data_IF_468841525117
#
_entry.id   IF_468841525117
#
_cell.length_a   1.000
_cell.length_b   1.000
_cell.length_c   1.000
_cell.angle_alpha   90.00
_cell.angle_beta   90.00
_cell.angle_gamma   90.00
#
_symmetry.space_group_name_H-M   'P 1'
#
loop_
_entity.id
_entity.type
_entity.pdbx_description
1 polymer ?
#
# COMPACT_ATOMS: atom_id res chain seq x y z
N UNK A 1 11.02 6.18 17.15
CA UNK A 1 10.98 5.31 15.49
C UNK A 1 10.72 3.98 15.50
N UNK A 2 9.55 3.80 15.47
CA UNK A 2 9.34 1.75 15.55
C UNK A 2 9.73 1.81 14.02
N UNK A 3 10.42 0.48 13.85
CA UNK A 3 10.34 0.18 12.88
C UNK A 3 9.47 -0.77 12.35
N UNK A 4 9.17 -1.17 11.02
CA UNK A 4 8.19 -2.02 10.55
C UNK A 4 8.03 -3.04 10.95
N UNK A 5 9.05 -3.87 10.50
CA UNK A 5 9.03 -5.38 11.44
C UNK A 5 9.17 -5.13 12.37
N UNK A 6 9.48 -4.44 13.65
CA UNK A 6 9.64 -4.45 14.85
C UNK A 6 7.76 -4.25 15.40
N UNK A 7 6.93 -3.10 14.84
CA UNK A 7 5.56 -3.86 15.08
C UNK A 7 5.16 -4.47 14.49
N UNK A 8 5.45 -5.02 13.73
CA UNK A 8 4.72 -6.14 12.96
C UNK A 8 4.83 -7.52 13.82
N UNK A 9 6.25 -7.60 14.12
CA UNK A 9 6.34 -8.10 15.55
C UNK A 9 5.56 -8.59 16.95
N UNK A 10 5.69 -6.62 17.49
CA UNK A 10 4.49 -6.66 18.79
C UNK A 10 2.81 -7.29 17.94
N UNK A 11 2.75 -6.65 17.18
CA UNK A 11 1.24 -6.90 16.44
C UNK A 11 0.75 -7.94 16.56
N UNK A 12 1.60 -9.17 16.11
CA UNK A 12 1.33 -10.00 15.91
C UNK A 12 1.27 -11.11 17.14
N UNK A 13 2.16 -10.55 18.13
CA UNK A 13 2.52 -11.39 19.23
C UNK A 13 1.42 -11.14 20.39
N UNK A 14 0.63 -10.03 19.60
CA UNK A 14 -0.70 -9.97 20.36
C UNK A 14 -2.13 -10.34 20.35
N UNK A 15 -1.83 -11.81 19.53
CA UNK A 15 -2.61 -12.66 19.15
C UNK A 15 -3.44 -13.13 20.33
N UNK A 16 -4.65 -13.30 20.51
CA UNK A 16 -5.65 -13.37 19.09
C UNK A 16 -6.72 -12.15 18.85
N UNK A 17 -6.34 -11.39 20.13
CA UNK A 17 -6.23 -10.15 20.13
C UNK A 17 -6.46 -9.03 18.76
N UNK A 18 -5.31 -8.91 18.33
CA UNK A 18 -4.51 -7.87 17.00
C UNK A 18 -4.33 -6.47 17.32
N UNK A 19 -3.93 -6.40 18.83
CA UNK A 19 -4.00 -4.69 19.70
C UNK A 19 -2.72 -4.26 19.13
N UNK A 20 -2.85 -2.54 18.94
CA UNK A 20 -1.26 -2.69 18.68
C UNK A 20 -1.98 -0.67 18.68
N UNK A 21 -0.47 0.33 19.42
CA UNK A 21 -0.68 1.36 19.40
C UNK A 21 0.38 1.84 18.89
N UNK A 22 0.33 2.78 17.95
CA UNK A 22 1.48 3.00 17.15
C UNK A 22 2.14 4.30 17.25
N UNK A 23 3.36 4.57 17.11
CA UNK A 23 3.99 6.26 17.68
C UNK A 23 3.56 7.12 16.37
N UNK A 24 3.97 8.19 16.62
CA UNK A 24 3.78 9.31 15.50
C UNK A 24 4.63 9.40 14.12
N UNK A 25 5.43 8.13 14.03
CA UNK A 25 5.91 8.01 12.44
C UNK A 25 5.24 7.03 11.82
N UNK A 26 4.22 6.61 12.63
CA UNK A 26 3.40 5.88 11.50
C UNK A 26 2.20 6.62 11.09
N UNK A 27 2.12 7.94 11.82
CA UNK A 27 1.04 8.69 11.49
C UNK A 27 0.90 9.51 10.19
N UNK A 28 0.02 9.69 9.66
CA UNK A 28 -0.58 11.11 8.54
C UNK A 28 -1.34 12.18 8.64
N UNK A 29 -1.01 12.57 9.32
CA UNK A 29 -1.14 13.79 10.04
C UNK A 29 -2.37 13.31 11.81
N UNK A 30 -3.16 13.45 11.80
CA UNK A 30 -4.04 13.08 12.52
C UNK A 30 -4.82 11.58 12.73
N UNK A 31 -4.22 10.77 11.75
CA UNK A 31 -4.84 9.34 11.25
C UNK A 31 -3.36 8.27 11.20
N UNK A 32 -3.75 7.04 11.65
CA UNK A 32 -2.84 6.11 10.98
C UNK A 32 -2.44 6.21 9.49
N UNK A 33 -1.46 5.42 9.34
CA UNK A 33 -1.22 5.53 7.85
C UNK A 33 -1.46 4.49 6.80
N UNK A 34 -2.60 5.11 5.97
CA UNK A 34 -3.59 4.33 5.10
C UNK A 34 -2.99 2.45 4.78
N UNK A 35 -1.54 2.84 4.19
CA UNK A 35 -0.84 1.48 4.00
C UNK A 35 -0.50 1.05 4.94
N UNK A 36 -0.55 1.50 6.30
CA UNK A 36 0.06 0.50 7.62
C UNK A 36 -1.28 -0.18 8.11
N UNK A 37 -2.72 0.26 7.81
CA UNK A 37 -3.55 0.09 8.27
C UNK A 37 -4.26 -1.05 7.45
N UNK A 38 -4.33 -1.41 6.26
CA UNK A 38 -3.85 -2.10 5.29
C UNK A 38 -3.64 -3.82 5.49
N UNK A 39 -2.44 -2.94 5.74
CA UNK A 39 -0.95 -4.19 6.02
C UNK A 39 -1.41 -5.01 6.98
N UNK A 40 -1.46 -4.10 8.09
CA UNK A 40 -2.53 -5.09 9.41
C UNK A 40 -3.61 -5.73 9.53
N UNK A 41 -4.30 -5.50 8.55
CA UNK A 41 -5.82 -6.43 8.14
C UNK A 41 -5.36 -7.29 7.36
N UNK A 42 -3.80 -7.38 6.78
CA UNK A 42 -3.18 -8.59 5.91
C UNK A 42 -2.65 -9.89 6.64
N UNK A 43 -2.15 -9.01 8.08
CA UNK A 43 -0.92 -9.69 8.77
C UNK A 43 -1.95 -10.09 9.73
N UNK A 44 -2.63 -9.66 10.23
CA UNK A 44 -3.70 -10.55 11.33
C UNK A 44 -4.24 -12.24 10.53
N UNK A 45 -4.51 -11.88 8.93
CA UNK A 45 -5.38 -13.14 8.77
C UNK A 45 -3.73 -13.99 8.57
N UNK A 46 -2.67 -13.97 7.70
CA UNK A 46 -1.75 -14.59 7.15
C UNK A 46 -1.03 -15.49 9.18
N UNK A 47 -1.33 -14.69 10.14
CA UNK A 47 -0.71 -14.74 11.41
C UNK A 47 -1.90 -15.92 12.03
N UNK A 48 -2.87 -15.90 11.78
CA UNK A 48 -4.37 -17.00 12.32
C UNK A 48 -3.95 -18.05 11.52
N UNK A 49 -4.05 -18.33 10.50
CA UNK A 49 -4.28 -19.03 9.20
C UNK A 49 -2.81 -19.68 9.15
N UNK A 50 -2.55 -20.90 9.30
CA UNK A 50 -1.64 -21.57 8.85
C UNK A 50 -1.31 -22.29 6.93
N UNK A 51 -0.85 -22.20 6.14
CA UNK A 51 -0.99 -22.87 4.90
C UNK A 51 -1.77 -21.99 4.17
N UNK A 52 -1.97 -20.54 4.06
CA UNK A 52 -3.03 -20.04 3.24
C UNK A 52 -2.07 -19.79 2.05
N UNK A 53 -3.21 -20.21 0.91
CA UNK A 53 -2.71 -19.76 -0.64
C UNK A 53 -2.22 -18.80 -0.80
N UNK A 54 -1.36 -18.13 -1.63
CA UNK A 54 -0.40 -17.07 -1.99
C UNK A 54 -1.91 -15.81 -2.49
N UNK A 55 -1.77 -14.28 -1.82
CA UNK A 55 -2.61 -13.65 -1.95
C UNK A 55 -3.62 -13.42 -3.32
N UNK A 56 -4.61 -13.09 -3.44
CA UNK A 56 -4.45 -12.78 -4.98
C UNK A 56 -5.24 -11.57 -5.41
N UNK A 57 -6.18 -10.77 -4.28
CA UNK A 57 -6.98 -9.61 -4.36
C UNK A 57 -6.92 -9.46 -3.48
N UNK A 58 -7.00 -8.05 -2.88
CA UNK A 58 -7.76 -7.44 -2.11
C UNK A 58 -8.51 -6.22 -2.22
N UNK A 59 -9.78 -5.74 -1.36
CA UNK A 59 -10.62 -4.54 -1.72
C UNK A 59 -10.27 -3.80 -0.40
N UNK A 60 -10.35 -2.81 -0.26
CA UNK A 60 -9.60 -1.87 1.09
C UNK A 60 -10.98 -0.89 1.07
N UNK A 61 -11.54 -0.49 2.14
CA UNK A 61 -12.14 0.76 2.50
C UNK A 61 -11.76 1.63 3.54
N UNK A 62 -11.44 3.06 3.27
CA UNK A 62 -10.86 3.82 4.61
C UNK A 62 -12.18 4.40 5.07
N UNK A 63 -12.75 4.17 5.75
CA UNK A 63 -13.73 4.30 6.36
C UNK A 63 -14.13 5.93 7.30
N UNK A 64 -12.88 5.65 8.16
CA UNK A 64 -12.68 6.92 9.18
C UNK A 64 -11.37 7.33 9.47
N UNK A 65 -10.59 7.89 10.08
CA UNK A 65 -9.45 8.11 10.67
C UNK A 65 -8.95 7.14 11.95
N UNK A 66 -8.38 6.56 12.10
CA UNK A 66 -7.71 5.86 12.80
C UNK A 66 -6.81 6.33 13.90
N UNK A 67 -6.87 6.59 15.23
CA UNK A 67 -5.94 7.03 16.05
C UNK A 67 -6.39 6.47 17.27
N UNK A 68 -4.85 6.63 18.10
CA UNK A 68 -4.87 5.58 19.61
C UNK A 68 -5.09 4.21 19.71
N UNK A 69 -5.34 3.28 19.84
CA UNK A 69 -5.56 2.05 19.98
C UNK A 69 -6.41 1.58 18.77
N UNK A 70 -5.39 0.47 17.78
CA UNK A 70 -6.33 -0.12 17.15
C UNK A 70 -6.22 -1.70 17.21
N UNK A 71 -7.56 -2.43 17.04
CA UNK A 71 -7.94 -3.55 16.92
C UNK A 71 -8.18 -3.82 15.56
N UNK A 72 -7.60 -5.52 14.90
CA UNK A 72 -8.09 -6.10 14.05
C UNK A 72 -8.94 -7.15 14.31
N UNK A 73 -9.89 -7.38 13.94
CA UNK A 73 -10.63 -8.52 13.74
C UNK A 73 -10.83 -8.96 12.41
N UNK A 74 -10.87 -10.22 12.06
CA UNK A 74 -11.29 -11.12 10.84
C UNK A 74 -12.27 -12.37 10.82
N UNK A 75 -12.69 -12.55 9.94
CA UNK A 75 -13.73 -13.39 9.57
C UNK A 75 -13.32 -14.31 8.28
N UNK A 76 -13.16 -15.41 8.32
CA UNK A 76 -13.41 -16.55 7.31
C UNK A 76 -14.38 -16.68 6.80
N UNK A 77 -14.85 -15.91 5.18
CA UNK A 77 -16.55 -15.85 4.71
C UNK A 77 -16.61 -17.92 3.72
N UNK A 78 -15.62 -17.61 3.39
CA UNK A 78 -16.09 -18.69 2.66
C UNK A 78 -14.20 -19.99 2.44
N UNK A 79 -13.91 -20.87 2.32
CA UNK A 79 -13.02 -21.88 1.89
C UNK A 79 -13.57 -22.45 0.71
N UNK A 80 -13.14 -22.81 -0.80
CA UNK A 80 -13.61 -23.52 -1.80
C UNK A 80 -12.17 -24.33 -2.07
N UNK A 81 -12.10 -25.39 -3.18
CA UNK A 81 -11.21 -26.14 -3.27
C UNK A 81 -10.00 -25.42 -3.64
N UNK A 82 -10.49 -24.53 -4.44
CA UNK A 82 -8.81 -23.70 -4.86
C UNK A 82 -8.60 -21.79 -3.86
N UNK A 83 -9.88 -21.83 -3.46
CA UNK A 83 -9.70 -20.43 -2.86
C UNK A 83 -10.43 -19.84 -1.57
N UNK A 84 -9.88 -19.33 -0.46
CA UNK A 84 -10.61 -19.08 0.67
C UNK A 84 -10.65 -17.43 0.83
N UNK A 85 -11.53 -17.07 1.32
CA UNK A 85 -12.08 -15.39 1.17
C UNK A 85 -12.14 -14.92 2.67
N UNK A 86 -11.76 -13.48 2.77
CA UNK A 86 -11.95 -12.99 4.34
C UNK A 86 -12.01 -11.90 4.24
N UNK A 87 -13.22 -11.65 5.25
CA UNK A 87 -13.34 -10.12 5.57
C UNK A 87 -12.36 -9.64 6.76
N UNK A 88 -11.77 -8.91 6.82
CA UNK A 88 -10.90 -8.35 7.95
C UNK A 88 -11.37 -6.63 8.14
N UNK A 89 -11.16 -6.14 9.61
CA UNK A 89 -11.72 -4.64 9.65
C UNK A 89 -10.79 -4.58 10.99
N UNK A 90 -10.32 -2.91 10.79
CA UNK A 90 -9.66 -2.59 11.50
C UNK A 90 -10.69 -0.90 12.70
N UNK A 91 -10.90 -1.44 13.87
CA UNK A 91 -11.41 -0.31 14.24
C UNK A 91 -10.23 0.57 15.44
N UNK A 92 -10.79 1.51 15.76
CA UNK A 92 -10.01 2.13 16.75
C UNK A 92 -10.47 3.15 17.71
N UNK A 93 -9.29 3.93 18.78
CA UNK A 93 -10.16 4.44 19.62
C UNK A 93 -10.86 6.02 19.20
N UNK A 94 -10.49 6.11 17.62
CA UNK A 94 -11.75 7.17 17.07
C UNK A 94 -12.46 6.43 16.64
N UNK A 95 -12.96 5.07 16.21
CA UNK A 95 -14.44 4.34 16.15
C UNK A 95 -13.40 3.57 14.24
N UNK A 96 -14.45 3.46 13.61
CA UNK A 96 -14.42 2.54 12.64
C UNK A 96 -13.38 2.97 11.07
N UNK A 97 -12.39 2.31 11.22
CA UNK A 97 -11.22 2.59 10.46
C UNK A 97 -11.03 2.27 9.57
N UNK A 98 -10.52 1.26 8.75
CA UNK A 98 -9.99 0.09 7.97
C UNK A 98 -10.52 -0.91 7.41
N UNK A 99 -11.45 -1.07 6.85
CA UNK A 99 -12.25 -2.47 5.98
C UNK A 99 -11.72 -2.94 4.93
N UNK A 100 -11.81 -4.37 4.71
CA UNK A 100 -11.06 -4.96 3.43
C UNK A 100 -11.76 -6.20 3.83
N UNK A 101 -11.32 -6.88 2.31
CA UNK A 101 -11.88 -8.43 1.58
C UNK A 101 -10.57 -8.61 1.39
N UNK A 102 -10.10 -9.55 1.46
CA UNK A 102 -8.84 -10.56 0.85
C UNK A 102 -9.33 -11.72 0.34
N UNK A 103 -8.83 -12.14 -0.61
CA UNK A 103 -8.93 -13.67 -1.59
C UNK A 103 -7.41 -14.27 -1.75
N UNK A 104 -7.49 -15.38 -1.21
CA UNK A 104 -5.95 -16.40 -1.55
C UNK A 104 -6.74 -17.27 -2.39
N UNK A 105 -5.85 -17.85 -3.31
CA UNK A 105 -5.93 -18.72 -4.05
C UNK A 105 -4.92 -19.09 -4.96
N UNK A 106 -4.88 -20.97 -4.73
CA UNK A 106 -3.59 -21.77 -5.31
C UNK A 106 -3.37 -21.38 -6.90
N UNK A 107 -2.29 -21.56 -7.10
CA UNK A 107 -1.85 -21.58 -8.47
C UNK A 107 -2.40 -22.63 -9.05
N UNK A 108 -2.53 -22.63 -10.48
CA UNK A 108 -3.40 -23.25 -11.17
C UNK A 108 -2.68 -23.78 -12.61
N UNK A 109 -2.38 -25.01 -12.90
CA UNK A 109 -2.29 -25.25 -14.79
C UNK A 109 -3.53 -24.31 -15.41
N UNK A 110 -3.28 -23.70 -16.46
CA UNK A 110 -3.87 -23.26 -17.83
C UNK A 110 -3.44 -24.01 -18.98
N UNK A 111 -4.38 -24.05 -19.75
CA UNK A 111 -4.21 -23.90 -21.24
C UNK A 111 -3.15 -23.18 -21.76
N UNK A 112 -3.28 -21.86 -21.29
CA UNK A 112 -2.76 -20.75 -21.83
C UNK A 112 -2.39 -19.72 -20.80
N UNK A 113 -1.20 -19.19 -20.82
CA UNK A 113 -0.72 -18.24 -20.23
C UNK A 113 -0.44 -17.18 -20.73
N UNK A 114 -0.28 -15.79 -19.94
CA UNK A 114 0.22 -14.57 -20.76
C UNK A 114 0.76 -13.42 -19.44
N UNK A 115 1.61 -12.85 -19.70
CA UNK A 115 2.34 -12.29 -18.46
C UNK A 115 2.61 -10.99 -19.55
N UNK A 116 2.81 -10.01 -18.83
CA UNK A 116 2.98 -8.40 -19.21
C UNK A 116 4.48 -8.57 -19.59
N UNK A 117 5.24 -7.81 -20.51
CA UNK A 117 6.40 -7.54 -20.95
C UNK A 117 6.98 -7.01 -20.03
N UNK A 118 8.49 -7.92 -19.84
CA UNK A 118 9.57 -7.18 -18.41
C UNK A 118 9.19 -6.07 -19.17
N UNK A 119 8.89 -4.38 -17.94
CA UNK A 119 9.06 -3.23 -18.36
C UNK A 119 10.49 -2.32 -18.22
N UNK A 120 10.73 -1.86 -19.23
CA UNK A 120 11.69 -1.03 -19.06
C UNK A 120 12.06 -0.28 -17.98
N UNK A 121 13.17 -0.20 -17.10
CA UNK A 121 13.01 0.18 -16.03
C UNK A 121 13.65 2.12 -16.27
N UNK A 122 13.49 2.68 -15.53
CA UNK A 122 14.31 4.00 -15.73
C UNK A 122 15.20 3.97 -14.67
N UNK A 123 15.99 5.39 -14.53
CA UNK A 123 16.68 5.67 -14.16
C UNK A 123 16.72 4.86 -12.89
N UNK A 124 18.13 4.42 -12.17
CA UNK A 124 18.21 3.69 -11.16
C UNK A 124 17.83 4.56 -9.55
N UNK A 125 17.10 4.38 -8.92
CA UNK A 125 16.67 5.01 -7.60
C UNK A 125 18.08 5.98 -7.31
N UNK A 126 19.72 5.81 -7.09
CA UNK A 126 20.57 6.51 -6.41
C UNK A 126 20.76 7.85 -8.00
N UNK A 127 20.15 7.78 -9.03
CA UNK A 127 20.09 8.69 -10.05
C UNK A 127 19.41 9.86 -9.81
N UNK A 128 17.65 9.45 -9.56
CA UNK A 128 16.68 10.03 -9.25
C UNK A 128 16.82 11.16 -8.31
N UNK A 129 15.86 11.97 -8.51
CA UNK A 129 15.64 13.27 -7.62
C UNK A 129 14.98 13.00 -6.46
N UNK A 130 14.73 12.98 -5.04
CA UNK A 130 14.12 13.38 -4.18
C UNK A 130 12.95 13.58 -4.04
N UNK A 131 11.49 12.08 -4.18
CA UNK A 131 10.46 13.13 -4.39
C UNK A 131 9.91 14.27 -3.16
N UNK A 132 9.97 13.64 -1.83
CA UNK A 132 10.16 14.09 -0.53
C UNK A 132 10.75 13.93 0.29
N UNK A 133 11.53 14.61 1.25
CA UNK A 133 12.48 14.57 1.88
C UNK A 133 11.83 13.97 3.11
N UNK A 134 12.33 12.17 3.72
CA UNK A 134 11.57 11.83 4.43
C UNK A 134 11.59 12.16 6.31
N UNK A 135 11.88 13.42 6.21
CA UNK A 135 11.83 14.55 7.56
C UNK A 135 11.25 15.94 7.07
N UNK A 136 10.27 15.72 6.06
CA UNK A 136 9.12 16.87 5.81
C UNK A 136 7.96 17.23 6.62
N UNK A 137 7.81 16.55 7.92
CA UNK A 137 6.39 17.24 8.41
C UNK A 137 5.76 16.24 8.36
N UNK A 138 5.81 14.97 7.81
CA UNK A 138 4.63 14.02 7.61
C UNK A 138 5.27 12.33 8.02
N UNK A 139 5.13 12.34 9.29
CA UNK A 139 5.97 11.26 10.05
C UNK A 139 6.20 9.90 9.40
N UNK A 140 4.72 9.66 8.92
CA UNK A 140 4.75 7.79 8.57
C UNK A 140 5.99 8.13 6.75
N UNK A 141 6.58 9.41 6.62
CA UNK A 141 7.16 9.46 5.21
C UNK A 141 8.72 9.08 5.98
N UNK A 142 8.95 8.95 7.01
CA UNK A 142 10.12 8.69 7.76
C UNK A 142 10.56 7.05 7.69
N UNK A 143 9.44 6.52 6.91
CA UNK A 143 9.76 4.90 7.31
C UNK A 143 10.17 4.50 5.80
N UNK A 144 9.91 5.49 4.55
CA UNK A 144 9.98 5.59 3.32
C UNK A 144 11.40 6.33 2.76
N UNK A 145 12.22 5.53 1.75
CA UNK A 145 13.01 5.90 0.86
C UNK A 145 12.09 6.19 -0.36
N UNK A 146 11.65 7.60 -0.77
CA UNK A 146 11.00 7.74 -2.20
C UNK A 146 11.51 8.59 -3.05
N UNK A 147 11.95 8.06 -4.49
CA UNK A 147 12.44 8.97 -5.19
C UNK A 147 11.82 9.05 -6.57
N UNK A 148 11.78 10.32 -6.99
CA UNK A 148 11.13 9.98 -8.54
C UNK A 148 11.61 9.81 -9.64
N UNK A 149 11.65 8.68 -10.45
CA UNK A 149 12.06 8.39 -11.29
C UNK A 149 11.53 8.84 -12.73
N UNK A 150 9.92 9.29 -13.09
CA UNK A 150 9.70 10.21 -13.90
C UNK A 150 8.60 10.65 -13.92
N UNK A 151 7.80 11.57 -14.32
CA UNK A 151 6.53 12.58 -14.11
C UNK A 151 6.91 13.70 -13.69
N UNK A 152 5.17 13.97 -12.93
CA UNK A 152 5.25 15.89 -12.66
C UNK A 152 5.58 15.69 -11.03
N UNK A 153 6.26 16.44 -11.09
CA UNK A 153 6.20 17.20 -9.31
C UNK A 153 5.42 17.55 -8.68
N UNK A 154 5.14 16.87 -7.49
CA UNK A 154 3.40 17.05 -6.54
C UNK A 154 3.67 18.81 -6.56
N UNK A 155 2.12 19.30 -6.62
CA UNK A 155 1.79 20.52 -6.98
C UNK A 155 2.05 20.94 -7.76
N UNK A 156 2.62 21.12 -8.76
CA UNK A 156 3.47 21.45 -9.81
C UNK A 156 2.02 22.39 -11.15
N UNK A 157 0.62 22.21 -11.14
CA UNK A 157 -0.30 22.44 -12.04
C UNK A 157 -0.28 21.53 -13.30
N UNK A 158 0.36 20.99 -13.61
CA UNK A 158 0.83 19.61 -14.87
C UNK A 158 -0.46 19.21 -15.28
N UNK A 159 -0.75 19.59 -16.62
CA UNK A 159 -1.88 18.51 -17.29
C UNK A 159 -1.62 17.32 -17.57
N UNK A 160 -0.21 16.61 -17.37
CA UNK A 160 -0.30 15.21 -17.01
C UNK A 160 0.42 14.90 -15.57
N UNK A 161 -1.27 14.46 -14.98
CA UNK A 161 -0.70 13.69 -14.00
C UNK A 161 -0.67 12.47 -13.85
N UNK A 162 0.65 12.35 -14.59
CA UNK A 162 1.15 10.99 -14.35
C UNK A 162 2.90 10.93 -12.69
N UNK A 163 2.82 9.63 -12.06
CA UNK A 163 4.20 10.05 -11.55
C UNK A 163 4.59 8.70 -11.48
N UNK A 164 6.30 8.38 -11.29
CA UNK A 164 6.51 7.11 -11.21
C UNK A 164 7.73 7.40 -10.22
N UNK A 165 7.86 6.57 -9.26
CA UNK A 165 8.91 6.59 -8.10
C UNK A 165 9.21 5.09 -7.74
N UNK A 166 10.75 5.20 -7.36
CA UNK A 166 11.21 4.67 -6.62
C UNK A 166 11.05 4.27 -5.25
N UNK A 167 10.50 3.34 -4.79
CA UNK A 167 9.99 3.21 -3.15
C UNK A 167 10.96 1.78 -2.38
N UNK A 168 11.27 1.85 -1.19
CA UNK A 168 11.80 1.41 -0.18
C UNK A 168 10.97 1.51 1.45
N UNK A 169 10.79 0.42 1.72
CA UNK A 169 11.12 0.75 3.21
C UNK A 169 12.21 1.22 3.47
N UNK A 170 12.89 2.04 4.62
CA UNK A 170 13.87 2.23 5.55
C UNK A 170 14.52 1.21 6.35
N UNK A 171 13.39 0.13 7.07
CA UNK A 171 13.72 -1.12 7.68
C UNK A 171 14.01 -1.99 6.31
N UNK A 172 15.41 -2.71 6.87
CA UNK A 172 16.00 -3.39 5.98
C UNK A 172 14.97 -4.97 5.64
N UNK A 173 14.53 -4.90 7.04
CA UNK A 173 13.82 -6.38 7.10
C UNK A 173 12.47 -6.79 6.88
N UNK A 174 11.91 -5.00 6.13
CA UNK A 174 10.88 -5.05 5.46
C UNK A 174 10.68 -4.47 3.78
N UNK A 175 12.02 -5.61 3.19
CA UNK A 175 12.25 -5.22 1.65
C UNK A 175 11.33 -6.30 1.29
N UNK A 176 11.16 -7.70 1.40
CA UNK A 176 10.21 -8.36 0.67
C UNK A 176 9.06 -8.79 1.32
N UNK A 177 7.84 -9.50 1.20
CA UNK A 177 6.52 -9.83 1.28
C UNK A 177 5.34 -9.28 1.11
N UNK A 178 4.52 -10.14 1.12
CA UNK A 178 3.00 -9.08 0.65
C UNK A 178 2.34 -8.35 1.68
N UNK A 179 2.67 -8.20 2.59
CA UNK A 179 2.56 -7.53 3.87
C UNK A 179 3.38 -6.31 3.89
N UNK A 180 4.43 -6.12 3.43
CA UNK A 180 5.49 -5.49 3.25
C UNK A 180 5.15 -4.37 2.17
N UNK A 181 4.82 -5.12 0.84
CA UNK A 181 4.96 -4.50 0.13
C UNK A 181 3.15 -3.75 -0.27
N UNK A 182 2.29 -4.30 0.96
CA UNK A 182 0.87 -3.28 0.97
C UNK A 182 1.37 -2.26 1.33
N UNK A 183 1.85 -2.23 2.91
CA UNK A 183 2.25 -1.16 3.20
C UNK A 183 3.56 0.37 2.89
N UNK A 184 3.89 -0.48 1.85
CA UNK A 184 4.93 0.37 0.90
C UNK A 184 4.09 0.98 -0.54
N UNK A 185 3.19 0.40 -0.68
CA UNK A 185 2.26 1.09 -2.09
C UNK A 185 1.21 1.60 -1.93
N UNK A 186 1.14 2.47 -0.67
CA UNK A 186 -0.05 3.65 -1.08
C UNK A 186 0.72 4.31 -1.05
N UNK A 187 0.91 5.19 -2.09
CA UNK A 187 2.14 5.81 -2.74
C UNK A 187 1.03 7.41 -2.72
N UNK A 188 2.07 8.19 -3.00
CA UNK A 188 1.17 9.50 -2.88
C UNK A 188 0.12 9.62 -4.07
N UNK A 189 -0.53 10.25 -4.13
CA UNK A 189 -1.60 10.29 -5.41
C UNK A 189 -1.48 11.27 -6.18
N UNK A 190 -1.60 10.82 -7.91
CA UNK A 190 -0.80 11.53 -8.47
C UNK A 190 -1.96 12.67 -9.00
N UNK A 191 -2.77 12.93 -8.40
CA UNK A 191 -3.71 13.78 -8.13
C UNK A 191 -3.29 15.24 -8.04
N UNK A 192 -1.96 15.10 -7.18
CA UNK A 192 -1.27 16.15 -6.31
C UNK A 192 -0.28 17.19 -7.58
N UNK A 193 -0.29 15.83 -8.26
CA UNK A 193 0.71 16.95 -9.30
C UNK A 193 0.05 17.82 -10.28
N UNK A 194 -1.23 17.82 -10.66
CA UNK A 194 -2.21 18.18 -11.49
C UNK A 194 -2.58 19.72 -10.28
N UNK A 195 -2.34 19.72 -9.03
CA UNK A 195 -2.49 20.71 -7.84
C UNK A 195 -1.80 21.87 -7.72
N UNK A 196 -2.33 22.58 -7.34
CA UNK A 196 -1.36 23.85 -6.63
C UNK A 196 -1.17 24.07 -6.01
N UNK A 197 -2.45 23.68 -4.91
CA UNK A 197 -2.83 23.71 -3.53
C UNK A 197 -3.31 22.65 -2.91
N UNK A 198 -2.87 22.50 -1.71
CA UNK A 198 -3.58 21.15 -1.01
C UNK A 198 -4.08 21.28 0.52
N UNK A 199 -5.23 21.28 0.93
CA UNK A 199 -5.77 21.43 2.09
C UNK A 199 -5.50 19.89 2.99
N UNK A 200 -6.30 19.01 2.38
CA UNK A 200 -6.29 17.60 2.75
C UNK A 200 -6.81 16.84 1.76
N UNK A 201 -6.46 15.53 1.68
CA UNK A 201 -6.67 14.40 0.99
C UNK A 201 -6.93 13.06 1.61
N UNK A 202 -7.47 12.22 1.61
CA UNK A 202 -8.51 11.35 2.31
C UNK A 202 -8.26 9.69 0.99
N UNK A 203 -7.56 8.63 0.99
CA UNK A 203 -8.20 7.71 0.29
C UNK A 203 -10.00 7.22 1.03
N UNK A 204 -9.96 6.87 -0.02
CA UNK A 204 -11.35 6.11 -0.07
C UNK A 204 -11.57 4.39 -0.38
N UNK A 205 -11.33 3.93 -1.02
CA UNK A 205 -11.22 2.79 -1.22
C UNK A 205 -9.56 2.88 -2.27
N UNK A 206 -9.33 0.94 -2.32
CA UNK A 206 -7.63 0.66 -2.87
C UNK A 206 -8.08 -0.54 -3.18
N UNK A 207 -8.02 -1.07 -4.30
CA UNK A 207 -8.09 -2.38 -5.28
C UNK A 207 -6.91 -2.87 -5.43
N UNK A 208 -6.30 -3.77 -4.82
CA UNK A 208 -5.29 -4.63 -4.71
C UNK A 208 -5.55 -5.74 -5.56
N UNK A 209 -4.50 -5.83 -6.52
CA UNK A 209 -4.47 -7.71 -7.33
C UNK A 209 -3.42 -7.84 -7.53
N UNK A 210 -2.72 -9.31 -6.78
CA UNK A 210 -1.08 -9.44 -6.88
C UNK A 210 -1.38 -10.53 -7.91
N UNK A 211 -0.18 -10.00 -9.13
CA UNK A 211 0.51 -10.62 -9.94
C UNK A 211 1.30 -11.64 -9.85
N UNK A 212 2.23 -11.96 -8.74
CA UNK A 212 3.19 -12.96 -8.70
C UNK A 212 2.94 -13.59 -6.91
N UNK A 213 2.57 -14.34 -6.74
CA UNK A 213 2.35 -15.33 -5.54
C UNK A 213 3.80 -15.05 -4.55
N UNK A 214 4.82 -14.58 -5.16
CA UNK A 214 5.65 -13.93 -3.71
C UNK A 214 6.54 -13.28 -4.08
N UNK A 215 6.02 -11.60 -4.26
CA UNK A 215 6.83 -10.21 -4.90
C UNK A 215 8.09 -10.17 -4.14
N UNK A 216 9.22 -10.40 -4.86
CA UNK A 216 10.81 -10.21 -4.30
C UNK A 216 11.28 -9.30 -5.04
N UNK A 217 12.36 -8.41 -4.92
CA UNK A 217 13.04 -7.65 -5.48
C UNK A 217 14.39 -7.70 -4.94
N UNK A 218 15.73 -6.91 -5.68
CA UNK A 218 16.73 -6.56 -5.24
C UNK A 218 17.07 -5.24 -4.36
N UNK A 219 17.45 -5.51 -3.01
CA UNK A 219 18.06 -4.60 -2.12
C UNK A 219 16.58 -3.43 -1.74
N UNK A 220 15.32 -4.31 -2.00
CA UNK A 220 14.16 -3.34 -1.01
C UNK A 220 13.32 -2.22 -2.18
N UNK A 221 14.19 -2.43 -3.75
CA UNK A 221 13.41 -0.90 -4.37
C UNK A 221 12.15 -2.05 -5.39
N UNK A 222 11.03 -0.97 -5.18
CA UNK A 222 10.09 -1.41 -6.27
C UNK A 222 9.85 0.08 -7.21
N UNK A 223 9.72 -0.13 -8.31
CA UNK A 223 9.26 1.04 -9.04
C UNK A 223 7.75 0.48 -8.78
N UNK A 224 6.88 2.19 -8.79
CA UNK A 224 5.50 1.97 -8.75
C UNK A 224 5.24 3.66 -9.34
N UNK A 225 4.12 3.29 -10.38
CA UNK A 225 3.52 4.21 -11.18
C UNK A 225 2.24 4.61 -11.24
N UNK A 226 1.75 5.58 -10.70
CA UNK A 226 0.60 6.20 -10.52
C UNK A 226 0.25 6.98 -11.69
N UNK A 227 -1.08 6.96 -12.00
CA UNK A 227 -1.68 8.34 -13.40
C UNK A 227 -3.34 8.18 -12.47
N UNK A 228 -3.43 9.58 -12.35
CA UNK A 228 -4.62 10.29 -12.37
C UNK A 228 -5.66 10.29 -13.43
N UNK A 229 -6.36 9.28 -13.93
CA UNK A 229 -7.60 9.26 -15.40
C UNK A 229 -8.47 10.38 -15.21
N UNK A 230 -8.86 10.88 -13.92
CA UNK A 230 -10.00 11.73 -13.66
C UNK A 230 -9.47 12.54 -12.15
N UNK A 231 -9.74 13.53 -12.36
CA UNK A 231 -9.74 14.87 -11.40
C UNK A 231 -11.37 15.76 -11.37
N UNK A 232 -12.08 15.72 -10.23
CA UNK A 232 -13.69 16.45 -10.76
C UNK A 232 -14.24 16.50 -9.21
N UNK A 233 -14.91 17.57 -8.71
CA UNK A 233 -15.74 17.99 -7.86
C UNK A 233 -15.15 17.17 -6.68
N UNK A 234 -13.91 17.13 -6.31
CA UNK A 234 -13.18 17.22 -5.12
C UNK A 234 -12.89 15.56 -5.41
N UNK A 235 -12.90 14.86 -6.10
CA UNK A 235 -12.55 13.55 -6.48
C UNK A 235 -11.37 13.10 -7.16
N UNK A 236 -10.84 12.17 -6.93
CA UNK A 236 -9.81 11.72 -7.95
C UNK A 236 -9.81 9.90 -8.21
N UNK A 237 -9.35 9.46 -9.07
CA UNK A 237 -9.04 8.06 -9.22
C UNK A 237 -8.16 8.01 -10.11
N UNK A 238 -7.55 7.06 -9.40
CA UNK A 238 -5.71 6.56 -10.17
C UNK A 238 -5.65 4.94 -10.20
N UNK A 239 -4.86 4.73 -11.37
CA UNK A 239 -3.94 3.58 -11.54
C UNK A 239 -3.22 3.27 -10.91
N UNK A 240 -2.42 2.24 -10.30
CA UNK A 240 -1.38 1.81 -9.92
C UNK A 240 -0.82 1.07 -10.45
N UNK A 241 0.42 0.78 -10.96
CA UNK A 241 1.50 -0.54 -11.40
C UNK A 241 2.91 -0.59 -10.47
N UNK A 242 3.31 -1.66 -10.35
CA UNK A 242 4.29 -2.00 -9.20
C UNK A 242 5.31 -3.44 -10.19
N UNK A 243 6.55 -2.72 -10.00
CA UNK A 243 7.57 -3.83 -10.83
C UNK A 243 9.01 -3.55 -9.54
N UNK A 244 8.76 -4.98 -9.39
CA UNK A 244 10.68 -5.12 -9.37
C UNK A 244 12.10 -4.91 -9.79
N UNK A 245 13.10 -4.87 -9.43
CA UNK A 245 13.86 -4.64 -10.03
C UNK A 245 14.73 -5.21 -10.89
N UNK A 246 13.88 -6.09 -11.54
CA UNK A 246 14.22 -7.16 -12.77
C UNK A 246 13.14 -6.78 -13.92
N UNK A 247 12.38 -5.59 -13.43
CA UNK A 247 10.97 -5.13 -14.25
C UNK A 247 9.71 -6.09 -14.54
N UNK A 248 9.95 -6.95 -13.89
CA UNK A 248 8.38 -7.86 -13.09
C UNK A 248 7.58 -7.02 -12.91
N UNK A 249 6.53 -6.83 -13.71
CA UNK A 249 4.94 -6.38 -12.72
C UNK A 249 4.73 -7.70 -11.23
N UNK A 250 4.31 -6.77 -10.05
CA UNK A 250 3.91 -7.75 -8.98
C UNK A 250 2.78 -7.14 -8.73
N UNK A 251 2.11 -6.13 -8.80
CA UNK A 251 0.83 -5.43 -8.73
C UNK A 251 0.57 -4.85 -9.52
N UNK A 252 -1.11 -4.91 -9.43
CA UNK A 252 -1.78 -3.56 -10.34
C UNK A 252 -3.12 -3.21 -8.79
N UNK A 253 -2.90 -1.78 -8.75
CA UNK A 253 -4.06 -1.47 -8.12
C UNK A 253 -5.15 -0.11 -8.64
N UNK A 254 -6.06 -0.12 -8.33
CA UNK A 254 -6.62 1.59 -8.50
C UNK A 254 -7.59 1.87 -7.06
N UNK A 255 -7.09 3.20 -6.42
CA UNK A 255 -7.29 3.86 -5.78
C UNK A 255 -7.90 4.96 -5.89
N UNK A 256 -9.41 5.24 -5.07
CA UNK A 256 -10.03 6.60 -5.14
C UNK A 256 -9.95 7.12 -3.90
N UNK A 257 -10.20 8.65 -4.17
CA UNK A 257 -9.39 10.09 -3.15
C UNK A 257 -9.96 10.98 -3.37
N UNK A 258 -10.79 11.38 -2.06
CA UNK A 258 -11.16 12.45 -1.83
C UNK A 258 -9.89 13.82 -1.98
N UNK A 259 -10.15 14.72 -2.20
CA UNK A 259 -9.13 15.91 -2.48
C UNK A 259 -10.34 17.54 -1.95
N UNK A 260 -9.42 18.20 -1.02
CA UNK A 260 -10.02 19.29 -0.50
C UNK A 260 -9.01 20.65 -0.60
N UNK A 261 -9.45 21.59 -1.40
CA UNK A 261 -8.50 22.76 -1.64
C UNK A 261 -9.17 24.00 -1.31
#
# INVERSE_FOLDING_TARGET
MTAFSSLLTDFRASAPNYEIEIDENWKQGRTAYGGLTAALLHAAIVNSYDNLPPLRTAQINFVGPTDGRMRVSHKMLRRGKNNVTFKAHLDSDAGPGTYGYFTFGVSRKMARQMDYPKHELPVSPQMGGTLIPHNAGRNFLANFLRIRATGSALLSGSDNPDLTIWSRHIDPHAHQGVTELIALTDAPPTALTALTQLNALSSMNWNINMLRDNPTTTDGWFLLRTATKHIRHGYSSQEMQVWNRDGERMMDCIQHIAIFT
#
